data_IF_387528644372
#
_entry.id   IF_387528644372
#
_cell.length_a   1.000
_cell.length_b   1.000
_cell.length_c   1.000
_cell.angle_alpha   90.00
_cell.angle_beta   90.00
_cell.angle_gamma   90.00
#
_symmetry.space_group_name_H-M   'P 1'
#
loop_
_entity.id
_entity.type
_entity.pdbx_description
1 polymer ?
#
# COMPACT_ATOMS: atom_id res chain seq x y z
N UNK A 1 14.33 10.40 16.87
CA UNK A 1 14.07 10.14 15.76
C UNK A 1 15.33 9.60 15.10
N UNK A 2 14.83 7.92 14.72
CA UNK A 2 16.23 7.61 14.33
C UNK A 2 15.98 7.93 12.46
N UNK A 3 17.24 8.46 12.30
CA UNK A 3 17.36 8.80 11.04
C UNK A 3 17.87 7.73 10.11
N UNK A 4 17.00 6.95 9.38
CA UNK A 4 16.91 5.70 9.01
C UNK A 4 16.99 6.31 7.47
N UNK A 5 17.77 5.64 6.51
CA UNK A 5 17.44 5.87 4.82
C UNK A 5 16.73 5.20 4.28
N UNK A 6 15.61 5.92 3.77
CA UNK A 6 14.37 5.49 3.30
C UNK A 6 14.63 4.75 1.80
N UNK A 7 16.15 4.99 1.32
CA UNK A 7 16.84 3.80 0.47
C UNK A 7 16.81 2.80 0.74
N UNK A 8 17.84 2.47 1.71
CA UNK A 8 17.22 1.19 2.44
C UNK A 8 16.01 0.35 3.16
N UNK A 9 15.47 0.90 3.56
CA UNK A 9 14.01 0.42 3.39
C UNK A 9 13.25 -0.12 2.26
N UNK A 10 13.17 0.63 1.34
CA UNK A 10 12.70 0.12 -0.03
C UNK A 10 13.75 -0.90 -0.70
N UNK A 11 14.96 -0.69 -0.62
CA UNK A 11 15.73 -1.88 -0.41
C UNK A 11 15.62 -3.49 -0.24
N UNK A 12 15.16 -3.36 1.71
CA UNK A 12 15.23 -4.40 2.03
C UNK A 12 13.16 -4.69 1.64
N UNK A 13 11.93 -3.98 1.54
CA UNK A 13 11.16 -4.42 0.64
C UNK A 13 11.18 -4.74 -0.37
N UNK A 14 11.79 -4.80 -1.46
CA UNK A 14 11.93 -4.63 -2.59
C UNK A 14 12.99 -5.97 -2.48
N UNK A 15 13.62 -6.56 -1.86
CA UNK A 15 14.13 -8.10 -1.44
C UNK A 15 13.50 -8.81 -0.99
N UNK A 16 12.59 -8.51 -0.22
CA UNK A 16 11.22 -9.28 0.44
C UNK A 16 10.08 -9.43 -0.70
N UNK A 17 9.83 -8.39 -1.41
CA UNK A 17 9.13 -8.81 -2.54
C UNK A 17 9.71 -9.67 -3.59
N UNK A 18 10.75 -9.93 -3.77
CA UNK A 18 11.27 -11.20 -4.58
C UNK A 18 11.23 -12.52 -3.36
N UNK A 19 11.18 -12.51 -2.22
CA UNK A 19 10.84 -14.22 -1.95
C UNK A 19 9.88 -14.88 -2.42
N UNK A 20 8.65 -14.27 -2.75
CA UNK A 20 8.14 -15.52 -3.42
C UNK A 20 7.21 -15.06 -4.89
N UNK A 21 6.64 -15.62 -5.63
CA UNK A 21 6.46 -15.35 -7.16
C UNK A 21 6.45 -16.69 -7.50
N UNK A 22 5.76 -16.30 -9.13
CA UNK A 22 5.77 -17.23 -10.20
C UNK A 22 7.13 -16.46 -10.99
N UNK A 23 7.76 -17.89 -11.83
CA UNK A 23 8.07 -17.01 -13.22
C UNK A 23 8.33 -18.35 -14.40
N UNK A 24 8.13 -17.73 -15.44
CA UNK A 24 8.13 -18.70 -16.19
C UNK A 24 9.21 -18.99 -17.26
N UNK A 25 9.50 -20.01 -17.18
CA UNK A 25 10.88 -20.65 -17.75
C UNK A 25 10.65 -21.50 -18.83
N UNK A 26 10.86 -21.46 -20.21
CA UNK A 26 10.31 -22.44 -21.32
C UNK A 26 9.23 -23.13 -21.48
N UNK A 27 8.43 -21.99 -21.23
CA UNK A 27 7.00 -22.20 -21.04
C UNK A 27 6.14 -22.72 -19.71
N UNK A 28 7.17 -23.39 -19.11
CA UNK A 28 6.54 -23.61 -17.43
C UNK A 28 6.21 -22.78 -16.53
N UNK A 29 5.81 -22.74 -15.57
CA UNK A 29 5.20 -21.65 -14.30
C UNK A 29 6.38 -22.85 -13.45
N UNK A 30 6.97 -21.72 -12.57
CA UNK A 30 7.99 -22.28 -11.77
C UNK A 30 7.14 -21.26 -10.56
N UNK A 31 7.00 -21.69 -9.41
CA UNK A 31 6.95 -21.05 -7.87
C UNK A 31 8.45 -20.79 -7.50
N UNK A 32 8.39 -19.91 -6.66
CA UNK A 32 9.68 -19.05 -6.09
C UNK A 32 9.01 -19.10 -4.41
N UNK A 33 9.46 -20.01 -3.76
CA UNK A 33 9.26 -19.38 -2.38
C UNK A 33 10.87 -19.58 -1.37
N UNK A 34 11.34 -18.43 -0.84
CA UNK A 34 12.38 -18.12 -0.02
C UNK A 34 12.04 -18.65 1.73
N UNK A 35 12.77 -19.09 1.77
CA UNK A 35 12.77 -20.05 3.30
C UNK A 35 12.79 -19.15 4.26
N UNK A 36 12.85 -17.80 4.56
CA UNK A 36 12.43 -16.37 5.34
C UNK A 36 10.84 -16.33 5.52
N UNK A 37 10.46 -16.06 4.89
CA UNK A 37 8.88 -16.37 4.71
C UNK A 37 8.30 -17.24 4.96
N UNK A 38 8.53 -18.66 5.13
CA UNK A 38 8.44 -19.95 5.94
C UNK A 38 8.47 -19.90 7.46
N UNK A 39 9.31 -18.95 7.85
CA UNK A 39 9.63 -18.73 8.95
C UNK A 39 8.29 -18.38 9.67
N UNK A 40 7.71 -17.88 9.08
CA UNK A 40 5.95 -17.03 9.94
C UNK A 40 5.11 -17.67 8.98
N UNK A 41 5.44 -18.76 8.88
CA UNK A 41 3.79 -19.02 8.62
C UNK A 41 3.05 -20.62 8.98
N UNK A 42 2.62 -20.00 10.27
CA UNK A 42 2.13 -20.78 11.24
C UNK A 42 0.59 -21.00 11.29
N UNK A 43 0.38 -21.30 10.35
CA UNK A 43 -1.58 -21.64 10.52
C UNK A 43 -1.68 -22.92 10.98
N UNK A 44 -1.12 -23.69 10.96
CA UNK A 44 -1.12 -25.44 11.66
C UNK A 44 -0.33 -25.91 12.48
N UNK A 45 -0.44 -27.27 13.19
CA UNK A 45 0.62 -27.97 13.97
C UNK A 45 1.22 -28.69 12.78
N UNK A 46 2.23 -28.40 11.91
CA UNK A 46 2.51 -29.13 11.14
C UNK A 46 4.55 -28.78 11.11
N UNK A 47 4.94 -29.64 11.73
CA UNK A 47 6.47 -30.17 11.94
C UNK A 47 7.20 -30.13 10.49
N UNK A 48 6.65 -29.59 9.29
CA UNK A 48 6.59 -30.33 7.70
C UNK A 48 8.00 -28.44 7.59
N UNK A 49 8.63 -28.39 6.80
CA UNK A 49 9.17 -27.55 5.87
C UNK A 49 8.74 -26.34 4.91
N UNK A 50 7.47 -27.58 4.07
CA UNK A 50 6.81 -25.95 3.53
C UNK A 50 5.62 -26.00 4.35
N UNK A 51 5.45 -24.76 5.73
CA UNK A 51 4.65 -24.21 6.12
C UNK A 51 4.03 -24.07 5.60
N UNK A 52 4.49 -23.06 4.14
CA UNK A 52 2.50 -22.47 4.05
C UNK A 52 2.33 -23.25 2.81
N UNK A 53 0.68 -23.57 2.29
CA UNK A 53 0.32 -24.48 1.65
C UNK A 53 -0.32 -23.13 -0.05
N UNK A 54 -0.34 -21.79 0.59
CA UNK A 54 -1.07 -21.20 -0.89
C UNK A 54 -0.20 -20.16 -0.72
N UNK A 55 -0.45 -19.05 -1.98
CA UNK A 55 0.07 -18.10 -1.78
C UNK A 55 -0.07 -16.89 -0.83
N UNK A 56 -1.61 -17.42 -0.27
CA UNK A 56 -2.51 -15.85 0.24
C UNK A 56 -1.39 -16.10 1.79
N UNK A 57 -1.50 -17.11 2.68
CA UNK A 57 -0.35 -17.53 4.12
C UNK A 57 0.93 -17.06 3.29
N UNK A 58 1.67 -17.51 2.26
CA UNK A 58 2.51 -16.91 2.30
C UNK A 58 2.81 -15.09 2.18
N UNK A 59 1.90 -15.02 1.51
CA UNK A 59 1.48 -13.34 1.51
C UNK A 59 1.46 -12.80 3.16
N UNK A 60 0.57 -13.39 4.07
CA UNK A 60 0.52 -12.96 5.37
C UNK A 60 1.51 -13.07 6.07
N UNK A 61 2.13 -14.17 5.83
CA UNK A 61 3.50 -14.55 6.37
C UNK A 61 4.49 -13.43 6.11
N UNK A 62 4.02 -12.84 4.62
CA UNK A 62 5.50 -11.91 4.20
C UNK A 62 5.37 -10.57 4.92
N UNK A 63 3.74 -9.87 5.29
CA UNK A 63 3.41 -9.14 5.82
C UNK A 63 4.23 -8.77 7.78
N UNK A 64 4.24 -10.23 8.24
CA UNK A 64 4.78 -10.31 9.59
C UNK A 64 6.35 -9.97 9.04
N UNK A 65 6.98 -10.59 7.84
CA UNK A 65 8.43 -10.76 7.67
C UNK A 65 8.93 -8.98 7.40
N UNK A 66 8.09 -8.58 6.30
CA UNK A 66 8.22 -7.11 6.38
C UNK A 66 8.39 -6.18 7.86
N UNK A 67 7.21 -6.38 8.95
CA UNK A 67 6.83 -5.62 9.64
C UNK A 67 8.60 -5.83 10.82
N UNK A 68 8.52 -6.88 10.74
CA UNK A 68 9.89 -7.34 11.27
C UNK A 68 11.39 -6.70 10.80
N UNK A 69 11.57 -6.83 9.68
CA UNK A 69 12.81 -6.55 9.18
C UNK A 69 12.64 -5.52 9.22
N UNK A 70 11.79 -4.39 9.00
CA UNK A 70 11.80 -2.50 8.82
C UNK A 70 12.05 -2.22 10.52
N UNK A 71 11.36 -3.19 11.59
CA UNK A 71 11.60 -2.93 12.52
C UNK A 71 13.37 -2.77 13.24
N UNK A 72 13.54 -3.87 12.84
CA UNK A 72 14.97 -4.36 13.12
C UNK A 72 16.09 -3.84 12.78
N UNK A 73 15.86 -3.23 11.26
CA UNK A 73 16.64 -2.75 10.47
C UNK A 73 16.87 -1.47 10.76
N UNK A 74 15.90 -0.62 11.32
CA UNK A 74 15.72 0.81 10.88
C UNK A 74 15.31 1.45 12.23
N UNK A 75 14.37 0.78 12.98
CA UNK A 75 13.65 1.23 14.36
C UNK A 75 12.77 2.14 13.40
N UNK A 76 11.72 2.00 12.63
CA UNK A 76 10.72 2.38 12.41
C UNK A 76 9.87 2.49 13.20
N UNK A 77 8.80 4.01 13.54
CA UNK A 77 7.65 3.46 13.50
C UNK A 77 6.74 2.88 13.33
N UNK A 78 5.72 2.43 14.35
CA UNK A 78 4.69 1.18 14.07
C UNK A 78 3.79 1.63 13.13
N UNK A 79 3.42 3.08 13.11
CA UNK A 79 2.51 3.64 12.11
C UNK A 79 3.20 3.89 10.77
N UNK A 80 4.43 4.13 10.37
CA UNK A 80 5.35 3.90 9.32
C UNK A 80 5.79 2.42 8.60
N UNK A 81 5.56 1.43 9.58
CA UNK A 81 5.88 -0.13 9.61
C UNK A 81 4.12 -0.46 9.41
N UNK A 82 3.19 0.13 9.76
CA UNK A 82 2.28 -0.98 9.05
C UNK A 82 1.73 -0.12 7.67
N UNK A 83 1.72 1.36 7.71
CA UNK A 83 2.16 1.71 6.36
C UNK A 83 2.55 0.91 5.22
N UNK A 84 4.01 0.59 5.50
CA UNK A 84 4.52 -0.22 4.50
C UNK A 84 4.03 -1.41 4.12
N UNK A 85 3.96 -2.23 5.26
CA UNK A 85 3.63 -3.37 5.24
C UNK A 85 2.03 -3.64 4.21
N UNK A 86 1.46 -2.68 4.72
CA UNK A 86 -0.53 -2.78 4.12
C UNK A 86 -0.05 -2.47 2.55
N UNK A 87 0.66 -1.32 1.99
CA UNK A 87 1.49 -0.81 0.72
C UNK A 87 1.94 -2.49 0.21
N UNK A 88 2.90 -2.55 0.63
CA UNK A 88 3.36 -3.78 0.05
C UNK A 88 2.23 -5.17 0.13
N UNK A 89 1.59 -5.16 0.63
CA UNK A 89 0.48 -6.99 0.55
C UNK A 89 -0.61 -5.89 -0.30
N UNK A 90 -0.86 -5.06 -0.60
CA UNK A 90 -1.52 -4.54 -2.14
C UNK A 90 -1.05 -5.09 -2.77
N UNK A 91 0.51 -4.54 -3.09
CA UNK A 91 1.24 -4.98 -4.28
C UNK A 91 0.90 -6.41 -4.56
N UNK A 92 1.84 -7.15 -3.53
CA UNK A 92 1.69 -8.32 -3.70
C UNK A 92 0.40 -9.14 -4.37
N UNK A 93 -0.50 -9.02 -3.87
CA UNK A 93 -2.16 -9.02 -4.35
C UNK A 93 -2.18 -9.02 -5.51
N UNK A 94 -1.87 -7.81 -5.94
CA UNK A 94 -2.33 -7.55 -7.34
C UNK A 94 -1.35 -7.83 -8.26
N UNK A 95 -0.13 -8.87 -8.06
CA UNK A 95 0.78 -9.54 -9.19
C UNK A 95 0.48 -10.83 -9.39
N UNK A 96 -0.64 -11.40 -8.60
CA UNK A 96 -1.54 -13.03 -9.22
C UNK A 96 -2.78 -12.79 -9.25
N UNK A 97 -3.56 -13.41 -10.20
CA UNK A 97 -5.09 -13.29 -10.32
C UNK A 97 -4.92 -14.88 -9.95
N UNK A 98 -6.33 -14.90 -8.94
CA UNK A 98 -7.47 -13.78 -8.89
C UNK A 98 -7.73 -13.14 -7.74
N UNK A 99 -6.30 -12.67 -7.12
CA UNK A 99 -5.93 -12.08 -5.71
C UNK A 99 -6.15 -10.69 -6.13
N UNK A 100 -6.02 -10.25 -7.71
CA UNK A 100 -6.07 -8.88 -7.19
C UNK A 100 -7.15 -7.85 -7.13
N UNK A 101 -8.03 -8.87 -7.01
CA UNK A 101 -9.62 -8.49 -6.52
C UNK A 101 -9.56 -8.14 -5.24
N UNK A 102 -8.70 -9.02 -4.61
CA UNK A 102 -8.97 -9.50 -2.61
C UNK A 102 -9.04 -8.33 -2.02
N UNK A 103 -10.54 -7.89 -1.49
CA UNK A 103 -10.58 -6.76 -0.26
C UNK A 103 -9.57 -7.27 0.81
N UNK A 104 -9.07 -6.35 1.29
CA UNK A 104 -7.97 -6.36 2.39
C UNK A 104 -8.19 -6.16 3.76
N UNK A 105 -9.78 -6.45 3.54
CA UNK A 105 -10.23 -6.43 5.08
C UNK A 105 -10.73 -7.53 5.42
N UNK A 106 -11.38 -8.15 4.04
CA UNK A 106 -12.15 -9.99 4.47
C UNK A 106 -10.49 -10.51 4.11
N UNK A 107 -8.87 -10.13 3.08
CA UNK A 107 -7.83 -11.22 3.52
C UNK A 107 -7.32 -11.17 5.51
N UNK A 108 -7.19 -9.92 5.77
CA UNK A 108 -7.03 -9.59 6.82
C UNK A 108 -7.33 -10.54 7.71
N UNK A 109 -8.79 -10.50 7.86
CA UNK A 109 -9.37 -11.53 8.51
C UNK A 109 -9.44 -13.16 8.32
N UNK A 110 -9.26 -13.12 7.60
CA UNK A 110 -9.22 -14.63 6.87
C UNK A 110 -7.66 -15.45 6.90
N UNK A 111 -6.66 -14.68 6.92
CA UNK A 111 -5.14 -14.71 6.49
C UNK A 111 -4.30 -14.16 7.26
N UNK A 112 -4.60 -12.82 7.87
CA UNK A 112 -3.07 -12.08 9.04
C UNK A 112 -3.73 -12.77 10.16
N UNK A 113 -4.97 -12.30 10.74
CA UNK A 113 -5.84 -12.96 12.25
C UNK A 113 -5.26 -13.89 13.05
N UNK A 114 -6.02 -15.42 11.39
CA UNK A 114 -5.32 -16.60 11.50
C UNK A 114 -3.82 -17.34 11.78
N UNK A 115 -3.05 -16.47 11.50
CA UNK A 115 -1.65 -17.23 11.48
C UNK A 115 -0.82 -16.91 13.53
N UNK A 116 -0.80 -17.76 13.42
CA UNK A 116 -0.49 -18.15 15.16
C UNK A 116 0.65 -17.40 15.50
N UNK A 117 1.84 -17.02 14.48
CA UNK A 117 2.99 -16.01 14.65
C UNK A 117 1.99 -14.60 15.19
N UNK A 118 0.61 -13.87 14.26
CA UNK A 118 0.14 -12.59 14.33
C UNK A 118 0.03 -12.33 16.30
N UNK A 119 -0.03 -12.74 17.36
CA UNK A 119 -0.15 -11.98 18.62
C UNK A 119 1.44 -12.28 18.81
N UNK A 120 2.80 -12.48 18.50
CA UNK A 120 4.01 -12.83 18.65
C UNK A 120 3.92 -11.16 18.66
N UNK A 121 5.03 -10.71 20.03
CA UNK A 121 5.32 -9.47 19.69
C UNK A 121 6.65 -9.44 19.05
N UNK A 122 7.00 -8.16 18.33
CA UNK A 122 7.78 -7.73 17.24
C UNK A 122 9.33 -7.51 18.77
N UNK A 123 10.64 -8.00 18.40
CA UNK A 123 11.47 -7.89 19.02
C UNK A 123 11.95 -6.63 18.86
N UNK A 124 11.46 -5.61 19.82
CA UNK A 124 11.86 -3.98 19.91
C UNK A 124 13.08 -3.75 20.89
N UNK A 125 13.75 -2.73 21.28
CA UNK A 125 14.60 -2.59 22.08
C UNK A 125 14.21 -2.00 23.39
N UNK A 126 12.86 -2.16 23.25
CA UNK A 126 11.49 -1.58 24.67
C UNK A 126 10.76 -2.14 25.10
N UNK A 127 10.54 -1.99 27.00
CA UNK A 127 9.36 -2.58 27.47
C UNK A 127 7.77 -2.91 26.29
N UNK A 128 7.88 -1.59 25.65
CA UNK A 128 6.44 -1.33 24.83
C UNK A 128 6.50 -1.73 23.23
N UNK A 129 6.67 -3.11 23.41
CA UNK A 129 6.89 -3.78 22.07
C UNK A 129 5.50 -4.32 21.87
N UNK A 130 4.77 -3.95 20.56
CA UNK A 130 3.58 -3.94 20.43
C UNK A 130 3.72 -5.66 19.33
N UNK A 131 2.79 -6.00 19.49
CA UNK A 131 2.90 -7.59 18.65
C UNK A 131 2.14 -7.01 17.25
N UNK A 132 2.25 -7.86 16.09
CA UNK A 132 2.20 -7.58 14.96
C UNK A 132 0.51 -7.45 14.64
N UNK A 133 -0.22 -7.79 15.56
CA UNK A 133 -1.64 -7.22 15.25
C UNK A 133 -1.69 -5.93 15.71
N UNK A 134 -1.39 -5.77 16.70
CA UNK A 134 -1.61 -4.02 17.51
C UNK A 134 -0.66 -3.04 16.40
N UNK A 135 0.12 -3.45 15.74
CA UNK A 135 1.09 -2.80 14.88
C UNK A 135 0.00 -2.54 13.40
N UNK A 136 -0.15 -3.44 12.88
CA UNK A 136 -1.06 -3.11 11.66
C UNK A 136 -2.30 -2.77 11.89
N UNK A 137 -3.78 -2.88 13.03
CA UNK A 137 -4.51 -2.05 13.43
C UNK A 137 -4.02 -1.10 13.72
N UNK A 138 -3.37 -0.60 13.91
CA UNK A 138 -2.73 1.36 13.93
C UNK A 138 -3.20 1.76 12.60
N UNK A 139 -3.09 1.15 11.30
CA UNK A 139 -3.45 1.58 10.23
C UNK A 139 -4.33 0.72 9.69
N UNK A 140 -5.42 0.05 10.44
CA UNK A 140 -6.43 -0.73 9.76
C UNK A 140 -7.45 0.04 8.95
N UNK A 141 -7.66 1.11 9.03
CA UNK A 141 -7.93 2.34 8.21
C UNK A 141 -7.97 2.31 6.76
N UNK A 142 -6.49 2.29 6.49
CA UNK A 142 -5.96 1.78 5.27
C UNK A 142 -6.07 0.91 4.45
N UNK A 143 -6.56 -0.50 5.07
CA UNK A 143 -7.30 -1.28 4.36
C UNK A 143 -8.88 -1.25 3.67
N UNK A 144 -9.17 -0.38 4.76
CA UNK A 144 -10.59 0.00 4.56
C UNK A 144 -10.81 0.77 2.72
N UNK A 145 -9.65 0.99 2.37
CA UNK A 145 -9.88 1.86 0.93
C UNK A 145 -9.79 0.62 0.15
N UNK A 146 -11.25 1.16 -0.67
CA UNK A 146 -11.73 0.25 -1.72
C UNK A 146 -10.74 0.54 -2.78
N UNK A 147 -10.56 2.03 -3.53
CA UNK A 147 -9.36 1.58 -4.41
C UNK A 147 -7.81 1.53 -3.93
N UNK A 148 -7.64 0.60 -2.86
CA UNK A 148 -6.11 1.00 -2.32
C UNK A 148 -5.45 -0.24 -4.02
N UNK A 149 -5.86 -0.67 -5.06
CA UNK A 149 -5.55 -1.26 -5.69
C UNK A 149 -4.86 -0.35 -6.38
N UNK A 150 -5.43 1.19 -7.19
CA UNK A 150 -4.40 2.48 -7.06
C UNK A 150 -3.32 2.47 -7.10
N UNK A 151 -2.90 2.57 -5.92
CA UNK A 151 -1.34 2.64 -5.22
C UNK A 151 -0.80 1.46 -5.46
N UNK A 152 -0.93 0.22 -6.41
CA UNK A 152 -0.07 -0.69 -6.21
C UNK A 152 1.32 -0.21 -7.44
N UNK A 153 0.63 0.03 -8.18
CA UNK A 153 1.62 0.55 -9.55
C UNK A 153 2.35 2.04 -9.16
N UNK A 154 2.20 2.51 -8.25
CA UNK A 154 3.02 4.06 -8.13
C UNK A 154 4.26 3.11 -7.02
N UNK A 155 3.51 2.62 -6.15
CA UNK A 155 4.62 1.72 -5.08
C UNK A 155 5.53 0.91 -5.64
N UNK A 156 5.08 0.14 -6.76
CA UNK A 156 6.32 -0.73 -7.24
C UNK A 156 7.09 0.31 -8.42
N UNK A 157 6.58 1.16 -8.89
CA UNK A 157 7.73 1.99 -9.72
C UNK A 157 8.67 2.83 -8.00
N UNK A 158 8.28 3.11 -7.21
CA UNK A 158 9.19 3.58 -5.96
C UNK A 158 9.90 2.40 -5.84
N UNK A 159 9.41 0.73 -5.67
CA UNK A 159 10.60 0.25 -5.50
C UNK A 159 11.15 -0.36 -6.30
N UNK A 160 11.02 -0.09 -7.88
CA UNK A 160 12.09 -0.10 -8.87
C UNK A 160 12.97 1.38 -8.88
N UNK A 161 12.69 2.75 -8.68
CA UNK A 161 13.32 3.53 -8.92
C UNK A 161 14.08 4.01 -7.58
N UNK A 162 13.89 3.18 -6.12
CA UNK A 162 14.99 3.36 -4.84
C UNK A 162 16.08 2.11 -5.64
N UNK A 163 15.33 0.94 -6.20
CA UNK A 163 16.71 0.27 -6.32
C UNK A 163 17.42 0.38 -8.01
N UNK A 164 16.98 1.01 -8.59
CA UNK A 164 17.88 1.37 -9.66
C UNK A 164 19.25 1.93 -9.70
N UNK A 165 20.47 1.12 -9.66
CA UNK A 165 21.66 1.83 -8.95
C UNK A 165 22.31 1.58 -10.01
N UNK A 166 23.87 2.26 -10.04
CA UNK A 166 24.98 2.66 -11.23
C UNK A 166 25.39 1.09 -11.08
N UNK A 167 25.64 0.80 -12.63
CA UNK A 167 27.11 -0.31 -12.67
C UNK A 167 27.89 -0.50 -11.85
N UNK A 168 28.83 0.45 -11.52
CA UNK A 168 30.14 1.02 -11.06
C UNK A 168 29.62 0.71 -9.54
N UNK A 169 28.67 1.55 -9.01
CA UNK A 169 28.57 1.88 -7.72
C UNK A 169 26.78 1.32 -7.12
N UNK A 170 27.02 0.54 -6.62
CA UNK A 170 25.42 0.26 -5.91
C UNK A 170 24.73 1.00 -4.91
N UNK A 171 25.65 1.88 -4.19
CA UNK A 171 24.95 2.96 -3.35
C UNK A 171 24.48 3.98 -3.82
N UNK A 172 24.86 4.42 -5.63
CA UNK A 172 24.54 5.60 -6.32
C UNK A 172 23.10 5.75 -7.13
N UNK A 173 22.17 5.89 -7.10
CA UNK A 173 21.08 5.68 -7.87
C UNK A 173 21.27 6.10 -8.75
N UNK A 174 20.72 5.44 -10.57
CA UNK A 174 20.86 5.33 -11.66
C UNK A 174 19.93 6.44 -12.14
N UNK A 175 19.59 7.76 -12.06
CA UNK A 175 18.84 8.61 -12.19
C UNK A 175 18.76 8.70 -13.69
N UNK A 176 19.75 8.99 -14.62
CA UNK A 176 19.51 8.80 -15.84
C UNK A 176 18.73 7.76 -16.52
N UNK A 177 19.33 6.76 -16.29
CA UNK A 177 18.20 5.44 -17.17
C UNK A 177 17.08 4.62 -16.51
N UNK A 178 16.92 5.16 -16.02
CA UNK A 178 15.24 5.18 -14.87
C UNK A 178 14.48 6.44 -14.97
N UNK A 179 14.87 7.66 -15.23
CA UNK A 179 14.01 8.86 -15.31
C UNK A 179 12.97 8.60 -16.54
N UNK A 180 12.68 7.51 -17.48
CA UNK A 180 11.04 7.06 -17.89
C UNK A 180 10.32 6.51 -16.55
N UNK A 181 10.70 5.91 -15.72
CA UNK A 181 10.05 5.17 -14.43
C UNK A 181 9.29 6.74 -13.56
N UNK A 182 10.14 8.01 -13.68
CA UNK A 182 9.92 8.69 -12.44
C UNK A 182 9.10 9.66 -13.80
N UNK A 183 9.10 9.66 -14.51
CA UNK A 183 7.76 10.28 -15.33
C UNK A 183 6.35 9.29 -15.43
N UNK A 184 6.46 8.27 -15.30
CA UNK A 184 5.38 7.22 -15.53
C UNK A 184 5.11 7.79 -13.91
N UNK A 185 5.49 7.82 -13.04
CA UNK A 185 5.33 7.49 -11.83
C UNK A 185 4.60 9.59 -11.72
N UNK A 186 5.10 10.70 -12.07
CA UNK A 186 4.81 11.41 -12.23
C UNK A 186 3.25 11.67 -13.07
N UNK A 187 3.14 11.14 -14.28
CA UNK A 187 1.71 11.06 -15.22
C UNK A 187 0.47 10.38 -14.40
N UNK A 188 1.07 9.46 -14.06
CA UNK A 188 -0.26 8.41 -12.81
C UNK A 188 0.11 9.21 -11.16
N UNK A 189 0.52 9.94 -11.00
CA UNK A 189 0.54 10.69 -9.76
C UNK A 189 -0.88 12.26 -9.89
N UNK A 190 -0.47 12.48 -11.55
CA UNK A 190 -1.59 13.80 -11.32
C UNK A 190 -3.49 12.78 -11.40
N UNK A 191 -3.11 11.70 -11.47
CA UNK A 191 -4.75 11.27 -11.71
C UNK A 191 -5.40 10.93 -10.23
N UNK A 192 -4.46 10.83 -9.11
CA UNK A 192 -4.68 11.26 -7.83
C UNK A 192 -5.53 12.68 -7.10
N UNK A 193 -4.99 13.26 -7.87
CA UNK A 193 -5.41 15.14 -7.56
C UNK A 193 -6.93 14.63 -7.67
N UNK A 194 -7.30 14.44 -8.90
CA UNK A 194 -8.99 14.35 -9.76
C UNK A 194 -9.37 13.48 -8.88
N UNK A 195 -9.17 12.71 -7.99
CA UNK A 195 -9.72 11.34 -7.67
C UNK A 195 -10.52 12.09 -6.52
N UNK A 196 -12.02 11.43 -6.61
CA UNK A 196 -13.34 11.65 -5.73
C UNK A 196 -12.86 11.24 -4.18
N UNK A 197 -11.94 10.79 -3.61
CA UNK A 197 -11.61 9.95 -2.61
C UNK A 197 -10.55 10.73 -2.24
N UNK A 198 -9.83 11.79 -2.59
CA UNK A 198 -8.49 12.66 -2.15
C UNK A 198 -9.62 13.79 -1.20
N UNK A 199 -9.83 13.45 -0.49
CA UNK A 199 -10.85 14.12 0.76
C UNK A 199 -9.37 14.50 1.82
N UNK A 200 -8.89 15.47 2.54
CA UNK A 200 -8.10 16.20 3.09
C UNK A 200 -8.39 15.33 4.70
N UNK A 201 -7.36 14.55 4.91
CA UNK A 201 -7.42 13.63 6.14
C UNK A 201 -8.04 12.28 6.14
N UNK A 202 -8.68 11.91 5.10
CA UNK A 202 -9.15 10.72 4.54
C UNK A 202 -7.96 9.57 4.08
N UNK A 203 -7.97 8.34 4.64
CA UNK A 203 -6.91 7.32 4.82
C UNK A 203 -6.68 7.37 3.36
N UNK A 204 -7.03 7.49 2.25
CA UNK A 204 -7.05 7.33 1.07
C UNK A 204 -5.96 8.82 0.70
N UNK A 205 -5.91 10.08 1.23
CA UNK A 205 -5.07 10.94 1.20
C UNK A 205 -3.69 10.94 1.98
N UNK A 206 -4.07 10.48 3.05
CA UNK A 206 -2.88 9.65 4.09
C UNK A 206 -2.00 9.20 3.30
N UNK A 207 -2.49 7.95 2.78
CA UNK A 207 -1.53 6.53 2.06
C UNK A 207 -0.90 7.60 0.24
N UNK A 208 -1.59 8.41 0.02
CA UNK A 208 -1.21 9.53 -0.95
C UNK A 208 -0.35 9.84 -0.43
N UNK A 209 -0.15 10.74 0.59
CA UNK A 209 1.00 11.54 1.07
C UNK A 209 2.02 11.11 1.27
N UNK A 210 2.00 9.57 2.02
CA UNK A 210 3.27 8.69 2.15
C UNK A 210 3.92 8.68 1.09
N UNK A 211 3.19 8.26 -0.20
CA UNK A 211 3.68 7.95 -1.71
C UNK A 211 4.29 8.80 -2.32
N UNK A 212 3.54 10.20 -1.59
CA UNK A 212 4.35 11.71 -2.79
C UNK A 212 5.37 11.83 -2.04
N UNK A 213 5.47 11.47 -0.20
CA UNK A 213 6.32 12.34 0.47
C UNK A 213 7.78 11.32 0.22
N UNK A 214 7.71 9.68 -0.02
CA UNK A 214 8.79 9.17 -0.63
C UNK A 214 9.43 9.34 -1.98
N UNK A 215 8.51 9.81 -3.41
CA UNK A 215 8.78 9.98 -4.55
C UNK A 215 9.68 11.57 -4.01
N UNK A 216 9.14 12.59 -3.12
CA UNK A 216 9.58 13.74 -2.68
C UNK A 216 11.48 13.43 -2.22
N UNK A 217 11.98 12.61 -1.65
CA UNK A 217 12.95 12.26 -1.44
C UNK A 217 13.77 11.30 -2.22
N UNK A 218 13.22 10.94 -3.18
CA UNK A 218 13.84 10.50 -4.76
C UNK A 218 14.19 11.56 -5.42
N UNK A 219 13.61 12.50 -5.46
CA UNK A 219 13.96 13.78 -6.34
C UNK A 219 14.78 14.52 -5.52
N UNK A 220 15.21 14.85 -4.59
CA UNK A 220 16.36 15.19 -3.75
C UNK A 220 17.22 14.68 -4.26
N UNK A 221 16.98 13.49 -4.60
CA UNK A 221 18.59 12.86 -4.54
C UNK A 221 18.89 12.63 -6.45
N UNK A 222 17.78 13.54 -7.17
CA UNK A 222 18.08 12.60 -8.53
C UNK A 222 17.34 14.30 -8.83
N UNK A 223 18.05 14.97 -9.32
CA UNK A 223 17.37 16.15 -9.82
C UNK A 223 16.97 16.34 -11.05
N UNK A 224 17.20 15.71 -11.75
CA UNK A 224 16.26 15.40 -13.37
C UNK A 224 15.11 14.32 -13.66
N UNK A 225 14.70 14.01 -12.28
CA UNK A 225 13.14 13.80 -12.09
C UNK A 225 12.18 15.22 -12.02
N UNK A 226 10.94 14.63 -12.71
CA UNK A 226 9.89 15.59 -12.76
C UNK A 226 9.51 15.89 -11.00
N UNK A 227 8.92 16.91 -11.21
CA UNK A 227 8.27 17.34 -10.22
C UNK A 227 6.67 16.81 -9.86
N UNK A 228 6.58 16.19 -8.72
CA UNK A 228 4.67 15.51 -8.84
C UNK A 228 3.81 17.12 -8.60
N UNK A 229 2.99 17.37 -9.64
CA UNK A 229 1.95 18.16 -9.47
C UNK A 229 1.81 18.46 -8.16
N UNK A 230 0.91 19.67 -8.03
CA UNK A 230 0.45 20.13 -6.46
C UNK A 230 -0.92 19.55 -6.44
N UNK A 231 -0.99 19.01 -5.48
CA UNK A 231 -2.50 17.81 -5.15
C UNK A 231 -3.16 18.87 -3.91
N UNK A 232 -4.24 19.98 -4.57
CA UNK A 232 -4.78 20.25 -3.39
C UNK A 232 -6.36 19.27 -2.77
N UNK A 233 -6.28 18.64 -1.49
CA UNK A 233 -7.04 17.41 -1.73
C UNK A 233 -8.43 18.44 -1.43
N UNK A 234 -9.65 18.20 -1.28
CA UNK A 234 -11.08 18.50 -1.10
C UNK A 234 -10.96 18.66 0.05
N UNK A 235 -11.42 20.07 0.45
CA UNK A 235 -11.76 20.06 1.91
C UNK A 235 -13.50 18.95 2.30
N UNK A 236 -13.26 18.44 3.73
CA UNK A 236 -14.63 17.87 3.89
C UNK A 236 -15.43 18.86 4.23
N UNK A 237 -16.34 18.37 3.60
CA UNK A 237 -17.97 18.95 4.11
C UNK A 237 -17.89 19.65 5.40
N UNK A 238 -18.03 20.69 5.72
CA UNK A 238 -18.44 20.89 7.07
C UNK A 238 -19.78 20.10 7.59
N UNK A 239 -19.53 19.13 8.92
CA UNK A 239 -20.32 18.43 9.09
C UNK A 239 -21.15 19.67 10.15
N UNK A 240 -22.04 20.30 9.71
CA UNK A 240 -23.24 21.23 10.71
C UNK A 240 -23.36 20.23 11.97
N UNK A 241 -22.36 21.07 12.86
CA UNK A 241 -22.57 19.94 14.18
C UNK A 241 -24.14 20.92 14.71
N UNK A 242 -25.50 20.68 14.74
CA UNK A 242 -26.53 21.03 15.18
C UNK A 242 -25.50 21.20 16.76
N UNK A 243 -25.38 21.97 17.21
CA UNK A 243 -25.69 22.70 18.11
C UNK A 243 -27.14 22.56 19.07
N UNK A 244 -27.56 21.55 19.07
CA UNK A 244 -29.04 21.75 20.16
C UNK A 244 -28.46 23.21 21.17
N UNK A 245 -29.09 23.96 21.24
CA UNK A 245 -28.64 25.09 22.23
C UNK A 245 -29.19 24.50 24.11
N UNK A 246 -28.61 24.31 24.41
CA UNK A 246 -28.70 24.00 25.95
C UNK A 246 -30.12 25.36 26.33
N UNK A 247 -31.13 24.77 26.44
CA UNK A 247 -32.44 25.53 27.12
C UNK A 247 -32.15 25.89 28.49
N UNK A 248 -31.73 27.40 28.99
CA UNK A 248 -31.85 27.26 31.08
C UNK A 248 -33.11 27.47 31.23
N UNK A 249 -33.05 26.35 32.52
CA UNK A 249 -34.38 26.53 33.61
C UNK A 249 -34.44 27.91 34.27
N UNK A 250 -35.44 28.53 33.85
CA UNK A 250 -35.46 29.63 34.67
C UNK A 250 -37.17 29.83 34.92
N UNK A 251 -37.62 28.78 36.09
CA UNK A 251 -39.01 29.45 36.44
C UNK A 251 -40.18 30.08 35.76
N UNK A 252 -41.53 29.21 35.91
CA UNK A 252 -42.66 29.43 36.36
C UNK A 252 -44.10 29.22 36.02
N UNK A 253 -45.15 28.87 37.07
CA UNK A 253 -46.05 28.08 37.12
C UNK A 253 -46.95 28.59 35.87
N UNK A 254 -47.88 27.05 35.42
CA UNK A 254 -49.56 27.14 35.39
C UNK A 254 -50.09 26.02 34.22
N UNK A 255 -50.40 24.95 34.68
CA UNK A 255 -51.53 23.99 33.79
C UNK A 255 -52.88 24.47 33.93
N UNK A 256 -53.68 24.62 33.44
CA UNK A 256 -53.46 22.82 32.42
C UNK A 256 -54.65 22.59 31.09
N UNK A 257 -54.27 21.23 31.16
CA UNK A 257 -55.70 20.87 30.07
C UNK A 257 -55.40 20.71 28.20
N UNK A 258 -55.92 19.61 28.31
CA UNK A 258 -56.57 18.70 26.79
C UNK A 258 -56.56 18.64 25.46
N UNK A 259 -56.34 17.78 24.59
CA UNK A 259 -56.41 17.38 23.76
C UNK A 259 -56.88 18.26 22.30
N UNK A 260 -56.38 17.66 21.24
CA UNK A 260 -56.72 17.18 19.91
C UNK A 260 -56.94 18.59 19.10
N UNK A 261 -56.43 18.37 17.72
CA UNK A 261 -56.63 18.30 16.45
C UNK A 261 -56.08 18.28 15.29
N UNK A 262 -55.24 16.90 14.79
CA UNK A 262 -55.41 17.08 12.97
C UNK A 262 -55.01 17.94 12.32
N UNK A 263 -53.98 18.06 11.70
CA UNK A 263 -53.89 18.68 10.41
C UNK A 263 -52.39 18.49 9.96
N UNK A 264 -52.91 17.43 8.58
CA UNK A 264 -51.89 17.08 7.70
C UNK A 264 -51.64 18.10 7.06
N UNK A 265 -50.06 18.35 6.88
CA UNK A 265 -49.20 18.64 6.53
C UNK A 265 -48.45 18.44 5.23
N UNK A 266 -49.26 18.29 3.99
CA UNK A 266 -48.41 18.33 2.90
C UNK A 266 -47.61 18.45 3.07
N UNK A 267 -46.84 17.38 1.27
CA UNK A 267 -45.80 17.42 0.54
C UNK A 267 -45.05 18.51 -0.26
N UNK A 268 -43.69 19.19 0.24
CA UNK A 268 -42.81 19.75 -0.50
C UNK A 268 -41.86 19.21 -1.70
N UNK A 269 -42.08 19.19 -2.87
CA UNK A 269 -41.42 18.90 -4.11
C UNK A 269 -40.13 18.66 -3.83
N UNK A 270 -38.88 18.01 -3.98
CA UNK A 270 -37.59 17.54 -4.55
C UNK A 270 -37.72 18.28 -6.13
N UNK A 271 -37.71 19.78 -6.56
CA UNK A 271 -37.58 19.66 -8.20
C UNK A 271 -36.26 19.09 -8.52
N UNK A 272 -36.36 18.09 -9.42
CA UNK A 272 -35.83 17.62 -10.39
C UNK A 272 -35.41 18.60 -11.90
N UNK A 273 -34.65 19.25 -11.49
CA UNK A 273 -34.04 19.87 -12.78
C UNK A 273 -32.94 19.04 -13.29
N UNK A 274 -33.73 18.13 -14.56
CA UNK A 274 -32.64 17.60 -15.76
C UNK A 274 -32.36 18.18 -16.55
N UNK A 275 -31.56 18.53 -16.96
CA UNK A 275 -30.26 19.21 -18.45
C UNK A 275 -30.08 17.92 -19.12
N UNK A 276 -30.56 17.68 -19.88
CA UNK A 276 -29.46 16.01 -21.15
C UNK A 276 -28.98 16.95 -21.75
N UNK A 277 -27.56 16.75 -22.15
CA UNK A 277 -26.52 17.25 -22.23
C UNK A 277 -25.84 16.46 -22.99
N UNK A 278 -25.41 15.91 -23.84
CA UNK A 278 -25.12 14.78 -25.00
C UNK A 278 -23.70 15.63 -25.04
N UNK A 279 -22.49 14.84 -24.22
CA UNK A 279 -21.46 14.71 -24.65
C UNK A 279 -20.47 13.66 -24.86
N UNK A 280 -20.26 13.04 -25.67
CA UNK A 280 -19.57 12.26 -26.05
C UNK A 280 -17.92 12.50 -25.81
N UNK A 281 -17.49 11.86 -24.53
CA UNK A 281 -15.77 11.98 -24.23
C UNK A 281 -15.83 10.13 -23.88
N UNK A 282 -15.57 9.45 -25.03
CA UNK A 282 -15.23 8.39 -25.16
C UNK A 282 -14.05 7.97 -24.39
N UNK A 283 -14.38 7.65 -23.09
CA UNK A 283 -13.29 6.95 -21.88
C UNK A 283 -13.20 5.83 -21.99
N UNK A 284 -12.06 5.70 -23.30
CA UNK A 284 -11.51 4.33 -23.61
C UNK A 284 -11.24 3.31 -23.04
N UNK A 285 -11.71 1.98 -22.94
CA UNK A 285 -11.23 0.75 -22.11
C UNK A 285 -9.44 0.61 -21.99
N UNK A 286 -8.35 1.86 -22.62
CA UNK A 286 -7.44 1.57 -23.29
C UNK A 286 -7.02 1.02 -22.06
N UNK A 287 -7.03 1.07 -21.14
CA UNK A 287 -5.91 1.15 -19.81
C UNK A 287 -6.09 -0.27 -18.87
N UNK A 288 -7.25 -0.76 -18.78
CA UNK A 288 -6.90 -2.02 -18.53
C UNK A 288 -6.07 -2.78 -19.52
N UNK A 289 -6.07 -2.86 -20.73
CA UNK A 289 -5.33 -3.39 -21.82
C UNK A 289 -3.67 -3.02 -20.96
N UNK A 290 -3.38 -2.17 -20.54
CA UNK A 290 -1.76 -1.30 -20.23
C UNK A 290 -1.62 -2.19 -19.20
N UNK A 291 -2.20 -2.33 -17.95
CA UNK A 291 -2.15 -2.99 -16.70
C UNK A 291 -2.52 -3.93 -16.44
N UNK A 292 -2.87 -4.36 -17.71
CA UNK A 292 -2.95 -6.36 -18.22
C UNK A 292 -1.25 -6.71 -18.97
N UNK A 293 -0.90 -5.91 -19.56
CA UNK A 293 0.07 -6.31 -20.46
C UNK A 293 1.36 -5.82 -19.95
N UNK A 294 1.18 -5.29 -18.42
CA UNK A 294 2.46 -4.73 -18.04
C UNK A 294 2.94 -5.53 -16.96
N UNK A 295 1.44 -6.20 -16.62
CA UNK A 295 1.07 -7.69 -15.46
C UNK A 295 1.44 -8.57 -15.41
N UNK A 296 1.20 -8.95 -16.68
CA UNK A 296 0.78 -10.70 -17.86
C UNK A 296 2.60 -10.72 -17.83
N UNK A 297 3.50 -10.15 -18.61
CA UNK A 297 4.77 -9.56 -19.63
C UNK A 297 6.00 -9.21 -19.78
N UNK A 298 5.98 -8.18 -18.76
CA UNK A 298 7.63 -6.97 -18.51
C UNK A 298 8.70 -7.25 -17.98
N UNK A 299 8.08 -7.04 -16.70
CA UNK A 299 8.54 -6.74 -15.47
C UNK A 299 9.51 -7.71 -14.75
N UNK A 300 8.84 -9.29 -14.63
CA UNK A 300 10.11 -10.33 -13.97
C UNK A 300 11.16 -10.68 -15.24
N UNK A 301 11.37 -10.55 -16.37
CA UNK A 301 12.28 -10.61 -16.55
C UNK A 301 13.26 -9.90 -16.64
N UNK A 302 13.16 -8.80 -16.92
CA UNK A 302 14.24 -7.53 -15.95
C UNK A 302 15.06 -7.85 -15.19
N UNK A 303 14.27 -8.19 -13.90
CA UNK A 303 14.64 -8.61 -12.80
C UNK A 303 15.06 -9.66 -12.92
N UNK A 304 15.10 -10.99 -13.29
CA UNK A 304 15.90 -11.70 -13.14
C UNK A 304 17.02 -11.52 -13.86
N UNK A 305 17.15 -10.63 -15.00
CA UNK A 305 18.65 -10.52 -15.19
C UNK A 305 19.29 -10.07 -14.48
N UNK A 306 18.86 -9.04 -13.18
CA UNK A 306 19.80 -8.43 -12.61
C UNK A 306 20.13 -8.85 -11.24
N UNK A 307 19.12 -9.76 -11.27
CA UNK A 307 18.92 -10.77 -9.55
C UNK A 307 20.64 -11.63 -10.34
N UNK A 308 20.04 -12.11 -11.54
CA UNK A 308 21.41 -13.01 -12.17
C UNK A 308 22.85 -12.23 -12.19
N UNK A 309 22.88 -11.38 -12.92
CA UNK A 309 24.21 -10.24 -12.58
C UNK A 309 24.80 -10.45 -11.20
N UNK A 310 23.86 -10.11 -10.41
CA UNK A 310 24.37 -10.11 -9.02
C UNK A 310 25.19 -11.02 -8.45
N UNK A 311 24.22 -12.23 -8.35
CA UNK A 311 25.08 -13.61 -8.20
C UNK A 311 25.84 -13.96 -8.62
N UNK A 312 25.66 -13.64 -9.96
CA UNK A 312 27.29 -14.24 -10.88
C UNK A 312 28.42 -13.04 -10.31
N UNK A 313 28.13 -11.87 -10.25
CA UNK A 313 29.30 -11.33 -9.75
C UNK A 313 29.94 -11.38 -8.55
N UNK A 314 29.03 -11.95 -7.34
CA UNK A 314 29.39 -12.38 -6.16
C UNK A 314 30.32 -13.92 -6.12
N UNK A 315 29.98 -14.65 -6.98
CA UNK A 315 30.85 -15.94 -7.08
C UNK A 315 32.48 -15.98 -7.61
N UNK A 316 31.96 -14.45 -8.87
CA UNK A 316 33.45 -14.35 -9.77
C UNK A 316 34.51 -13.83 -8.52
N UNK A 317 33.72 -12.74 -7.90
CA UNK A 317 34.48 -12.58 -6.58
C UNK A 317 35.15 -13.49 -5.59
N UNK A 318 34.19 -14.19 -4.96
CA UNK A 318 34.77 -15.58 -4.54
C UNK A 318 36.12 -16.42 -4.96
N UNK A 319 35.97 -16.72 -6.26
CA UNK A 319 37.12 -17.36 -7.12
C UNK A 319 38.00 -16.45 -7.00
N UNK A 320 38.33 -15.13 -7.45
CA UNK A 320 39.41 -14.46 -7.20
C UNK A 320 40.12 -14.20 -5.88
N UNK A 321 39.53 -14.59 -5.15
CA UNK A 321 39.96 -14.86 -3.57
C UNK A 321 40.44 -16.21 -3.19
N UNK A 322 40.45 -17.06 -3.94
CA UNK A 322 40.64 -18.61 -3.58
C UNK A 322 41.82 -18.73 -4.69
N UNK A 323 42.29 -18.06 -5.63
CA UNK A 323 43.80 -17.75 -5.97
C UNK A 323 44.95 -16.84 -5.50
#
# INVERSE_FOLDING_TARGET
MANYNIKDVYKDIYTINGYFGEFKRNGLTIEKTEGAIHKYCHYRNNSGSDKCRDYLEKASSGVIYVLKTLKENYDLDYDKLAEYAILWLRYKLNQKAPYDKTNLNYFYTNHIEKNNDYNNKIKGNDSDSLTYREIIDKKRDLMNINEMTKFSYPFNLLLILYNATNATNANKLNCTNHSHYASEFATRFKQFSTDPNNIEGSSYNKILSTISNDYGNLKKKCDNFPPLPTIEPKKRPSENLVVNPVGNYGQSSGQPTALSSEVTSSSSSILSTLIPGLSGVSVIPVFLGIAYKYSLFGVDKLFQRQYLRKKLKKVKKKMKLNI
#
